data_IF_295685016081
#
_entry.id   IF_295685016081
#
_cell.length_a   1.000
_cell.length_b   1.000
_cell.length_c   1.000
_cell.angle_alpha   90.00
_cell.angle_beta   90.00
_cell.angle_gamma   90.00
#
_symmetry.space_group_name_H-M   'P 1'
#
loop_
_entity.id
_entity.type
_entity.pdbx_description
1 polymer ?
#
# COMPACT_ATOMS: atom_id res chain seq x y z
N UNK A 1 8.50 1.06 12.00
CA UNK A 1 8.91 0.89 10.75
C UNK A 1 8.03 -0.24 10.35
N UNK A 2 8.30 -0.85 9.35
CA UNK A 2 7.30 -1.94 8.35
C UNK A 2 8.42 -2.60 7.73
N UNK A 3 7.97 -3.30 6.86
CA UNK A 3 7.73 -4.11 5.92
C UNK A 3 6.69 -4.10 5.14
N UNK A 4 6.35 -4.13 4.12
CA UNK A 4 5.64 -4.16 3.27
C UNK A 4 5.93 -5.50 2.33
N UNK A 5 5.28 -6.67 1.41
CA UNK A 5 4.82 -7.46 0.32
C UNK A 5 4.23 -7.30 -0.49
N UNK A 6 4.44 -6.78 -1.57
CA UNK A 6 3.40 -6.46 -2.78
C UNK A 6 3.64 -7.40 -4.21
N UNK A 7 2.67 -8.23 -4.84
CA UNK A 7 2.33 -9.15 -5.36
C UNK A 7 1.74 -8.79 -6.33
N UNK A 8 2.29 -8.50 -7.95
CA UNK A 8 1.36 -7.68 -8.96
C UNK A 8 1.90 -8.36 -9.83
N UNK A 9 0.32 -8.12 -10.92
CA UNK A 9 0.41 -8.42 -12.27
C UNK A 9 -0.19 -7.18 -13.41
N UNK A 10 0.74 -6.94 -14.12
CA UNK A 10 0.55 -6.17 -15.35
C UNK A 10 -0.34 -7.00 -17.00
N UNK A 11 -1.40 -6.60 -17.06
CA UNK A 11 -1.89 -7.19 -18.25
C UNK A 11 -1.50 -6.46 -19.42
N UNK A 12 -0.66 -5.93 -20.19
CA UNK A 12 -0.65 -5.61 -21.44
C UNK A 12 -1.13 -5.99 -22.93
N UNK A 13 -1.55 -5.32 -23.99
CA UNK A 13 -1.94 -5.67 -24.97
C UNK A 13 -3.03 -5.04 -25.67
N UNK A 14 -3.64 -6.31 -26.54
CA UNK A 14 -4.67 -5.42 -27.46
C UNK A 14 -5.91 -6.64 -27.07
N UNK A 15 -6.90 -6.38 -27.81
CA UNK A 15 -8.06 -7.22 -27.30
C UNK A 15 -7.89 -8.90 -28.14
N UNK A 16 -6.55 -8.80 -28.98
CA UNK A 16 -6.61 -10.70 -29.60
C UNK A 16 -5.63 -10.95 -29.29
N UNK A 17 -4.68 -10.20 -28.57
CA UNK A 17 -3.20 -10.42 -28.03
C UNK A 17 -2.98 -9.71 -26.49
N UNK A 18 -2.69 -11.02 -25.59
CA UNK A 18 -1.88 -10.08 -24.33
C UNK A 18 -1.05 -10.51 -23.98
N UNK A 19 -0.01 -9.15 -23.00
CA UNK A 19 0.74 -9.98 -22.17
C UNK A 19 0.56 -9.83 -20.67
N UNK A 20 0.99 -11.08 -19.75
CA UNK A 20 1.19 -11.12 -18.57
C UNK A 20 2.29 -10.35 -17.91
N UNK A 21 2.75 -9.63 -17.29
CA UNK A 21 3.95 -9.37 -16.36
C UNK A 21 3.86 -9.37 -14.95
N UNK A 22 4.22 -10.63 -14.15
CA UNK A 22 4.49 -10.12 -13.00
C UNK A 22 5.46 -9.87 -11.94
N UNK A 23 5.62 -9.32 -10.48
CA UNK A 23 6.24 -8.21 -9.99
C UNK A 23 6.13 -8.82 -8.71
N UNK A 24 6.97 -8.75 -7.99
CA UNK A 24 7.07 -9.37 -6.20
C UNK A 24 7.68 -8.44 -5.60
N UNK A 25 7.42 -7.57 -5.18
CA UNK A 25 8.46 -6.34 -4.32
C UNK A 25 8.20 -6.55 -2.76
N UNK A 26 9.47 -5.96 -1.90
CA UNK A 26 9.40 -5.87 -0.74
C UNK A 26 10.08 -4.72 -0.34
N UNK A 27 9.30 -3.92 -0.04
CA UNK A 27 10.05 -2.59 0.55
C UNK A 27 9.91 -2.66 1.76
N UNK A 28 10.60 -1.81 2.53
CA UNK A 28 10.94 -1.45 4.03
C UNK A 28 10.12 0.10 3.92
N UNK A 29 9.65 0.07 4.89
CA UNK A 29 9.35 1.74 4.99
C UNK A 29 9.83 2.05 6.78
N UNK A 30 9.05 3.60 7.27
CA UNK A 30 9.67 4.27 8.39
C UNK A 30 8.68 5.17 8.31
N UNK A 31 7.61 5.30 9.06
CA UNK A 31 6.29 6.01 9.16
C UNK A 31 5.77 6.60 10.01
N UNK A 32 5.09 7.22 10.35
CA UNK A 32 4.77 8.37 11.57
C UNK A 32 3.29 8.58 11.32
N UNK A 33 2.55 7.89 12.92
CA UNK A 33 0.98 8.12 12.95
C UNK A 33 0.67 9.28 13.71
N UNK A 34 -0.47 9.73 13.93
CA UNK A 34 -1.14 10.42 15.01
C UNK A 34 -2.35 9.50 15.38
N UNK A 35 -2.41 9.52 16.55
CA UNK A 35 -3.43 8.54 17.10
C UNK A 35 -4.60 9.21 18.24
N UNK A 36 -5.70 8.92 18.52
CA UNK A 36 -6.84 9.16 19.28
C UNK A 36 -6.99 7.85 19.90
N UNK A 37 -7.67 7.53 21.32
CA UNK A 37 -7.59 6.76 22.31
C UNK A 37 -8.15 7.21 23.07
N UNK A 38 -9.60 5.93 23.52
CA UNK A 38 -10.70 5.71 24.55
C UNK A 38 -9.94 4.79 25.28
N UNK A 39 -9.97 4.89 26.10
CA UNK A 39 -9.73 3.26 27.49
C UNK A 39 -10.96 3.07 28.02
N UNK A 40 -11.17 2.34 27.90
CA UNK A 40 -12.52 1.97 28.97
C UNK A 40 -12.14 1.41 30.27
N UNK A 41 -13.12 1.11 31.37
CA UNK A 41 -12.81 0.83 32.63
C UNK A 41 -12.65 -0.70 32.93
N UNK A 42 -13.06 -1.08 31.51
CA UNK A 42 -12.23 -2.90 31.19
C UNK A 42 -11.13 -3.29 30.67
N UNK A 43 -10.31 -2.02 30.59
CA UNK A 43 -8.51 -1.56 29.78
C UNK A 43 -8.68 -1.76 28.35
N UNK A 44 -10.31 -2.09 27.61
CA UNK A 44 -10.50 -2.17 26.56
C UNK A 44 -10.11 -0.79 25.57
N UNK A 45 -9.45 -0.55 24.72
CA UNK A 45 -9.18 0.33 24.29
C UNK A 45 -9.56 0.74 22.53
N UNK A 46 -10.63 1.82 22.28
CA UNK A 46 -10.92 2.16 20.88
C UNK A 46 -9.81 3.13 20.52
N UNK A 47 -9.84 3.00 19.75
CA UNK A 47 -8.54 4.15 18.88
C UNK A 47 -8.68 4.06 17.02
N UNK A 48 -8.84 5.74 17.11
CA UNK A 48 -8.09 6.24 15.31
C UNK A 48 -6.65 6.76 15.20
N UNK A 49 -6.35 6.10 14.24
CA UNK A 49 -5.16 6.42 13.42
C UNK A 49 -4.85 7.28 12.01
N UNK A 50 -3.91 7.93 11.83
CA UNK A 50 -3.76 8.73 10.41
C UNK A 50 -2.48 8.75 10.72
N UNK A 51 -2.02 8.04 8.92
CA UNK A 51 -0.71 8.27 8.56
C UNK A 51 -0.86 9.37 7.56
N UNK A 52 -0.36 10.43 7.55
CA UNK A 52 -0.38 11.64 7.13
C UNK A 52 0.34 11.86 5.52
N UNK A 53 1.60 11.09 6.11
CA UNK A 53 2.45 10.63 4.53
C UNK A 53 2.40 9.68 3.74
N UNK A 54 2.57 9.70 2.56
CA UNK A 54 2.57 8.90 1.48
C UNK A 54 3.96 7.83 2.00
N UNK A 55 3.24 6.44 1.78
CA UNK A 55 3.94 5.29 2.10
C UNK A 55 4.54 4.67 0.76
N UNK A 56 5.51 4.72 0.12
CA UNK A 56 5.47 4.37 -1.08
C UNK A 56 5.32 2.71 -1.40
N UNK A 57 4.40 2.07 -2.17
CA UNK A 57 4.38 0.35 -2.09
C UNK A 57 5.35 0.11 -3.40
N UNK A 58 6.07 0.94 -4.28
CA UNK A 58 7.25 0.54 -5.23
C UNK A 58 6.72 1.77 -6.48
N UNK A 59 8.43 1.53 -7.09
CA UNK A 59 8.35 2.20 -8.38
C UNK A 59 9.14 1.30 -9.10
N UNK A 60 8.83 1.79 -10.74
CA UNK A 60 9.86 1.07 -11.71
C UNK A 60 10.02 1.63 -13.11
N UNK A 61 11.34 1.22 -13.50
CA UNK A 61 11.04 2.27 -14.91
C UNK A 61 11.55 1.08 -15.88
N UNK A 62 11.59 1.18 -16.91
CA UNK A 62 11.31 0.68 -18.16
C UNK A 62 12.00 1.56 -19.29
N UNK A 63 12.78 1.50 -20.28
CA UNK A 63 13.12 1.77 -21.57
C UNK A 63 11.96 1.48 -22.81
N UNK A 64 10.84 1.79 -22.96
CA UNK A 64 10.22 1.29 -24.24
C UNK A 64 10.50 1.91 -25.80
N UNK A 65 10.68 0.86 -26.89
CA UNK A 65 10.73 0.99 -27.92
C UNK A 65 9.66 0.95 -28.73
N UNK A 66 9.48 2.11 -29.46
CA UNK A 66 8.37 2.41 -30.38
C UNK A 66 8.07 0.73 -30.81
N UNK A 67 6.50 0.37 -30.63
CA UNK A 67 6.44 -0.72 -31.00
C UNK A 67 6.12 -1.01 -33.00
N UNK A 68 7.13 -1.85 -33.36
CA UNK A 68 7.36 -1.55 -34.92
C UNK A 68 7.82 -1.13 -35.69
N UNK A 69 8.71 -0.33 -35.02
CA UNK A 69 9.56 0.30 -36.24
C UNK A 69 11.36 -0.20 -35.48
N UNK A 70 12.13 -0.44 -36.69
CA UNK A 70 13.31 -0.43 -36.61
C UNK A 70 14.07 0.74 -35.49
N UNK A 71 14.11 0.79 -34.24
CA UNK A 71 14.77 1.88 -33.81
C UNK A 71 16.09 1.96 -33.98
N UNK A 72 16.31 2.60 -34.75
CA UNK A 72 17.56 2.93 -34.78
C UNK A 72 18.26 4.60 -34.33
N UNK A 73 17.43 5.08 -33.22
CA UNK A 73 17.79 6.27 -33.14
C UNK A 73 17.97 6.51 -31.59
N UNK A 74 18.46 7.11 -30.43
CA UNK A 74 17.98 7.49 -29.37
C UNK A 74 16.96 8.10 -29.05
N UNK A 75 17.03 8.75 -30.21
CA UNK A 75 15.06 9.79 -30.07
C UNK A 75 14.01 8.83 -30.04
N UNK A 76 14.15 7.66 -30.39
CA UNK A 76 13.05 6.87 -30.23
C UNK A 76 12.48 6.07 -29.36
N UNK A 77 13.57 6.20 -28.06
CA UNK A 77 13.41 5.40 -26.33
C UNK A 77 12.56 6.26 -25.67
N UNK A 78 11.54 5.91 -25.21
CA UNK A 78 10.80 6.89 -24.18
C UNK A 78 11.05 5.86 -22.83
N UNK A 79 11.51 6.41 -22.02
CA UNK A 79 11.70 6.23 -20.45
C UNK A 79 10.60 6.22 -19.87
N UNK A 80 9.64 4.78 -19.73
CA UNK A 80 8.43 4.64 -18.40
C UNK A 80 8.58 4.54 -17.28
N UNK A 81 8.24 5.75 -16.79
CA UNK A 81 8.28 5.39 -15.29
C UNK A 81 6.82 5.68 -14.37
N UNK A 82 6.71 4.29 -13.11
CA UNK A 82 5.83 4.22 -13.13
C UNK A 82 5.88 4.10 -11.25
N UNK A 83 4.86 4.73 -10.82
CA UNK A 83 4.86 4.63 -9.17
C UNK A 83 3.67 4.29 -8.27
N UNK A 84 3.40 3.82 -7.24
CA UNK A 84 2.65 3.46 -6.29
C UNK A 84 2.91 3.59 -4.99
N UNK A 85 1.55 4.42 -4.44
CA UNK A 85 2.03 4.95 -2.86
C UNK A 85 0.55 4.49 -2.47
N UNK A 86 0.58 4.62 -1.07
CA UNK A 86 -0.67 4.47 -0.21
C UNK A 86 -0.98 5.86 0.51
N UNK A 87 -1.62 6.61 0.05
CA UNK A 87 -2.39 8.11 0.76
C UNK A 87 -2.99 8.15 1.86
N UNK A 88 -2.79 8.99 2.95
CA UNK A 88 -3.98 8.93 4.03
C UNK A 88 -4.24 7.90 4.51
N UNK A 89 -3.08 7.09 5.11
CA UNK A 89 -3.68 5.78 5.43
C UNK A 89 -4.29 6.00 6.96
N UNK A 90 -5.71 5.77 6.91
CA UNK A 90 -7.16 5.81 8.34
C UNK A 90 -6.78 4.56 8.79
N UNK A 91 -6.73 4.51 10.19
CA UNK A 91 -6.93 2.96 11.03
C UNK A 91 -8.01 3.30 11.71
N UNK A 92 -8.96 2.60 11.83
CA UNK A 92 -10.08 2.36 13.26
C UNK A 92 -9.78 1.11 14.06
N UNK A 93 -8.95 1.22 15.04
CA UNK A 93 -8.76 -0.27 16.19
C UNK A 93 -9.21 -0.36 17.64
N UNK A 94 -8.92 -1.68 18.10
CA UNK A 94 -9.66 -1.97 19.67
C UNK A 94 -7.95 -3.00 20.24
N UNK A 95 -8.46 -2.50 20.51
CA UNK A 95 -7.16 -3.25 21.90
C UNK A 95 -7.53 -4.06 22.86
N UNK A 96 -7.54 -5.20 22.99
CA UNK A 96 -8.24 -6.06 24.03
C UNK A 96 -7.74 -6.61 25.09
N UNK A 97 -7.16 -6.39 26.33
CA UNK A 97 -6.26 -6.72 27.09
C UNK A 97 -6.36 -7.82 27.44
N UNK A 98 -5.33 -8.66 27.31
CA UNK A 98 -4.88 -10.04 27.86
C UNK A 98 -3.55 -9.76 28.83
N UNK A 99 -3.91 -10.20 29.98
CA UNK A 99 -3.05 -10.39 31.13
C UNK A 99 -1.89 -8.54 31.14
N UNK A 100 -0.55 -8.75 30.94
CA UNK A 100 0.32 -7.43 30.57
C UNK A 100 0.35 -7.09 29.16
N UNK A 101 -0.70 -7.48 27.91
CA UNK A 101 -0.34 -6.88 26.63
C UNK A 101 -1.90 -7.29 26.41
N UNK A 102 -1.97 -7.53 24.87
CA UNK A 102 -3.74 -6.65 24.68
C UNK A 102 -3.16 -7.32 22.98
N UNK A 103 -4.29 -7.71 22.53
CA UNK A 103 -4.37 -8.54 21.27
C UNK A 103 -5.43 -6.84 20.73
N UNK A 104 -4.87 -6.36 19.41
CA UNK A 104 -4.92 -5.30 18.63
C UNK A 104 -5.55 -5.98 17.42
N UNK A 105 -7.07 -5.41 17.32
CA UNK A 105 -7.65 -5.97 15.65
C UNK A 105 -8.05 -4.65 14.94
N UNK A 106 -8.07 -4.11 13.90
CA UNK A 106 -8.71 -2.94 12.81
C UNK A 106 -8.88 -3.41 11.83
N UNK A 107 -9.37 -1.87 11.03
CA UNK A 107 -9.82 -1.87 9.90
C UNK A 107 -8.78 -0.58 9.13
N UNK A 108 -8.64 -0.52 7.79
CA UNK A 108 -7.89 0.09 7.47
C UNK A 108 -8.73 1.06 6.13
N UNK A 109 -8.70 2.26 5.71
CA UNK A 109 -8.84 3.02 4.90
C UNK A 109 -7.71 3.87 4.11
N UNK A 110 -7.22 3.62 2.55
CA UNK A 110 -6.61 4.44 2.27
C UNK A 110 -6.46 4.73 0.83
N UNK A 111 -6.42 5.63 -0.02
CA UNK A 111 -6.15 5.59 -1.03
C UNK A 111 -4.80 5.00 -2.38
N UNK A 112 -5.13 4.37 -2.99
CA UNK A 112 -3.39 3.64 -3.47
C UNK A 112 -3.14 4.85 -4.94
N UNK A 113 -2.49 5.92 -4.82
CA UNK A 113 -2.09 6.80 -6.57
C UNK A 113 -1.43 6.39 -7.14
N UNK A 114 -1.39 6.19 -8.37
CA UNK A 114 -0.08 6.04 -8.98
C UNK A 114 0.30 7.30 -10.03
N UNK A 115 1.67 7.34 -9.92
CA UNK A 115 2.18 8.54 -10.81
C UNK A 115 3.14 7.67 -11.83
N UNK A 116 2.51 8.09 -13.19
CA UNK A 116 2.54 7.18 -13.81
C UNK A 116 3.40 8.27 -15.58
N UNK A 117 4.31 8.05 -16.27
CA UNK A 117 4.92 8.42 -17.34
C UNK A 117 5.15 7.64 -18.30
N UNK A 118 3.46 7.03 -19.00
CA UNK A 118 3.53 5.65 -19.79
C UNK A 118 2.89 6.04 -21.24
N UNK A 119 3.75 5.93 -22.30
CA UNK A 119 3.24 6.60 -23.42
C UNK A 119 1.63 6.13 -23.84
N UNK A 120 1.41 5.26 -23.09
CA UNK A 120 -0.21 5.05 -24.03
C UNK A 120 -1.47 4.28 -22.93
N UNK A 121 -0.92 4.53 -21.34
CA UNK A 121 -1.58 4.13 -20.44
C UNK A 121 -1.67 5.46 -19.42
N UNK A 122 -3.22 5.39 -18.57
CA UNK A 122 -3.32 6.48 -17.63
C UNK A 122 -4.31 5.13 -16.58
N UNK A 123 -3.53 5.32 -15.72
CA UNK A 123 -4.64 5.07 -14.07
C UNK A 123 -5.18 5.97 -13.04
N UNK A 124 -6.46 5.28 -12.97
CA UNK A 124 -6.57 6.43 -11.68
C UNK A 124 -6.60 5.69 -10.03
N UNK A 125 -6.30 6.89 -9.17
CA UNK A 125 -6.34 6.55 -8.35
C UNK A 125 -7.92 5.38 -7.63
N UNK A 126 -7.35 4.37 -6.68
CA UNK A 126 -7.91 3.27 -6.19
C UNK A 126 -7.79 3.46 -4.61
N UNK A 127 -9.21 3.68 -3.88
CA UNK A 127 -9.71 3.53 -2.33
C UNK A 127 -9.62 2.04 -2.35
N UNK A 128 -8.81 1.36 -1.07
CA UNK A 128 -8.89 0.20 -0.68
C UNK A 128 -9.02 0.20 0.72
N UNK A 129 -9.82 -0.77 0.93
CA UNK A 129 -9.64 -1.45 3.08
C UNK A 129 -8.78 -2.15 2.96
N UNK A 130 -8.43 -2.54 4.27
CA UNK A 130 -7.48 -3.58 4.88
C UNK A 130 -8.01 -4.00 6.61
N UNK A 131 -7.52 -5.20 6.71
CA UNK A 131 -7.59 -5.38 7.86
C UNK A 131 -6.51 -5.40 9.10
N UNK A 132 -6.21 -5.53 10.06
CA UNK A 132 -4.88 -5.74 10.77
C UNK A 132 -5.39 -6.43 12.05
N UNK A 133 -4.62 -7.14 12.47
CA UNK A 133 -4.34 -7.75 13.73
C UNK A 133 -3.07 -8.16 14.31
N UNK A 134 -3.25 -8.20 15.32
CA UNK A 134 -1.88 -7.90 16.20
C UNK A 134 -1.53 -7.88 17.89
N UNK A 135 -0.75 -7.70 17.95
CA UNK A 135 -0.72 -7.37 19.72
C UNK A 135 0.28 -7.21 20.03
N UNK A 136 0.22 -5.99 21.71
CA UNK A 136 0.97 -4.93 21.85
C UNK A 136 1.00 -5.31 23.54
N UNK A 137 2.00 -4.27 23.91
CA UNK A 137 2.20 -3.65 25.39
C UNK A 137 2.30 -2.63 25.65
N UNK A 138 2.23 -2.27 27.09
CA UNK A 138 1.70 -0.64 27.52
C UNK A 138 2.47 -0.54 28.76
N UNK A 139 3.35 0.22 28.75
CA UNK A 139 4.24 0.54 29.85
C UNK A 139 4.62 2.33 29.99
N UNK A 140 3.81 2.37 31.39
CA UNK A 140 3.27 3.70 31.00
C UNK A 140 2.61 4.52 30.08
N UNK A 141 3.10 5.40 29.49
CA UNK A 141 2.85 6.32 28.34
C UNK A 141 3.20 5.74 27.04
N UNK A 142 4.13 4.95 27.05
CA UNK A 142 4.89 4.48 26.01
C UNK A 142 3.45 3.04 25.46
N UNK A 143 3.71 2.86 24.18
CA UNK A 143 3.11 1.47 23.30
C UNK A 143 3.93 0.95 22.69
N UNK A 144 3.95 -0.35 22.66
CA UNK A 144 4.95 -1.54 21.62
C UNK A 144 3.61 -2.38 21.00
N UNK A 145 3.67 -2.38 19.51
CA UNK A 145 2.83 -3.14 19.03
C UNK A 145 3.46 -3.29 17.66
N UNK A 146 3.21 -4.83 17.84
CA UNK A 146 3.53 -5.78 16.15
C UNK A 146 2.23 -6.44 15.59
N UNK A 147 1.93 -5.79 14.52
CA UNK A 147 1.21 -6.03 13.85
C UNK A 147 0.85 -6.60 12.16
N UNK A 148 0.12 -7.35 12.02
CA UNK A 148 -0.07 -7.68 10.00
C UNK A 148 -0.95 -7.15 9.72
N UNK A 149 -1.33 -6.60 8.70
CA UNK A 149 -2.11 -5.88 8.03
C UNK A 149 -2.47 -6.93 6.42
N UNK A 150 -2.96 -7.16 6.30
CA UNK A 150 -4.12 -7.53 4.99
C UNK A 150 -4.98 -5.76 4.33
N UNK A 151 -4.48 -6.00 2.83
CA UNK A 151 -5.16 -4.69 2.21
C UNK A 151 -6.31 -5.69 0.83
N UNK A 152 -7.59 -5.34 0.50
CA UNK A 152 -7.77 -6.19 -0.45
C UNK A 152 -7.49 -5.61 -1.63
N UNK A 153 -7.76 -6.72 -3.00
CA UNK A 153 -6.92 -6.66 -4.25
C UNK A 153 -6.84 -5.18 -4.93
N UNK A 154 -5.64 -4.74 -5.14
CA UNK A 154 -6.06 -3.49 -5.94
C UNK A 154 -6.37 -4.20 -7.65
N UNK A 155 -6.89 -3.43 -7.39
CA UNK A 155 -7.43 -3.71 -9.41
C UNK A 155 -7.91 -2.10 -10.03
N UNK A 156 -7.01 -2.04 -10.92
CA UNK A 156 -6.48 -0.68 -11.94
C UNK A 156 -6.63 -0.98 -13.26
N UNK A 157 -8.08 -0.81 -14.17
CA UNK A 157 -8.00 -0.22 -15.35
C UNK A 157 -7.47 0.91 -16.16
N UNK A 158 -6.48 0.95 -16.99
CA UNK A 158 -6.33 2.10 -17.84
C UNK A 158 -7.69 2.82 -18.55
N UNK A 159 -7.80 3.95 -17.95
CA UNK A 159 -8.65 5.13 -18.71
C UNK A 159 -8.20 5.47 -19.99
N UNK A 160 -7.23 5.52 -20.70
CA UNK A 160 -6.64 6.17 -21.99
C UNK A 160 -7.54 5.44 -23.11
N UNK A 161 -8.39 4.10 -22.79
CA UNK A 161 -9.03 3.45 -23.47
C UNK A 161 -8.11 2.04 -24.77
N UNK A 162 -7.50 1.91 -23.92
CA UNK A 162 -6.67 0.60 -24.13
C UNK A 162 -6.77 -0.19 -22.92
N UNK A 163 -6.82 -1.86 -23.07
CA UNK A 163 -6.87 -2.73 -22.30
C UNK A 163 -5.64 -3.26 -20.92
N UNK A 164 -5.31 -2.17 -20.93
CA UNK A 164 -3.98 -2.50 -19.74
C UNK A 164 -4.83 -2.56 -18.42
N UNK A 165 -4.23 -3.43 -17.73
CA UNK A 165 -4.98 -3.32 -16.21
C UNK A 165 -3.97 -3.83 -15.36
N UNK A 166 -3.80 -3.42 -14.05
CA UNK A 166 -2.60 -3.88 -13.24
C UNK A 166 -3.35 -4.39 -12.17
N UNK A 167 -3.35 -6.02 -11.51
CA UNK A 167 -4.05 -6.46 -10.45
C UNK A 167 -2.69 -6.63 -9.65
N UNK A 168 -2.84 -6.49 -8.00
CA UNK A 168 -2.31 -6.46 -7.36
C UNK A 168 -2.59 -7.02 -5.76
N UNK A 169 -1.96 -7.45 -4.98
CA UNK A 169 -2.04 -7.89 -3.67
C UNK A 169 -1.07 -6.95 -2.49
N UNK A 170 -1.54 -6.60 -1.57
CA UNK A 170 -0.61 -6.24 -0.60
C UNK A 170 -0.91 -6.15 0.75
N UNK A 171 -0.14 -6.83 1.14
CA UNK A 171 -0.22 -7.27 2.74
C UNK A 171 1.67 -6.47 3.42
N UNK A 172 1.01 -6.31 4.91
CA UNK A 172 2.15 -5.46 5.59
C UNK A 172 2.42 -6.08 7.41
N UNK A 173 4.09 -5.71 7.90
CA UNK A 173 4.38 -6.46 9.07
C UNK A 173 4.56 -5.10 9.79
N UNK A 174 4.18 -4.71 10.88
CA UNK A 174 4.30 -3.20 11.45
C UNK A 174 5.06 -3.74 12.81
N UNK A 175 5.96 -2.89 13.12
CA UNK A 175 6.75 -2.78 14.24
C UNK A 175 6.41 -0.91 14.63
N UNK A 176 5.46 -0.90 16.16
CA UNK A 176 4.95 0.82 16.34
C UNK A 176 5.18 0.71 17.53
N UNK A 177 5.69 1.91 17.68
CA UNK A 177 6.31 2.41 19.20
C UNK A 177 5.51 4.05 19.52
N UNK A 178 4.82 4.05 20.13
CA UNK A 178 3.72 5.31 20.36
C UNK A 178 3.86 5.91 21.74
N UNK A 179 3.79 7.11 21.91
CA UNK A 179 3.40 7.88 23.05
C UNK A 179 2.47 8.43 23.22
N UNK A 180 1.77 8.24 24.23
CA UNK A 180 0.69 8.74 24.73
C UNK A 180 0.52 9.56 25.97
N UNK A 181 -0.54 10.57 26.18
CA UNK A 181 -0.53 11.01 27.88
C UNK A 181 -2.07 11.25 27.95
#
# INVERSE_FOLDING_TARGET
>A
AGQSDISGTETEGTATDTSDRSKDITEQFIGADIFFEKIMDDGTTYGISLVPLDIELGSGKRVDTGAGQDVTSEADKHTAEAKASLQNLFTAYTNIPVGAFYALLGVHYTTVETDEKLLTSTYDDVDIFGAQVGFGMRSGNLKYELSYSDFEDINISSTSGNINSISADADALLFKVSYGY
#
